data_IF_214507388153
#
_entry.id   IF_214507388153
#
_cell.length_a   1.000
_cell.length_b   1.000
_cell.length_c   1.000
_cell.angle_alpha   90.00
_cell.angle_beta   90.00
_cell.angle_gamma   90.00
#
_symmetry.space_group_name_H-M   'P 1'
#
loop_
_entity.id
_entity.type
_entity.pdbx_description
1 polymer ?
#
# COMPACT_ATOMS: atom_id res chain seq x y z
N UNK A 1 -6.61 28.64 7.63
CA UNK A 1 -6.43 27.35 9.17
C UNK A 1 -5.29 26.84 8.75
N UNK A 2 -4.36 27.14 9.90
CA UNK A 2 -2.62 26.93 9.40
C UNK A 2 -2.60 25.17 9.68
N UNK A 3 -1.89 24.61 8.83
CA UNK A 3 -1.92 23.18 9.25
C UNK A 3 -0.61 23.02 10.30
N UNK A 4 -0.75 21.95 11.47
CA UNK A 4 0.15 21.92 12.26
C UNK A 4 1.06 21.29 11.40
N UNK A 5 2.61 21.91 11.57
CA UNK A 5 4.35 21.57 11.41
C UNK A 5 4.08 19.73 11.50
N UNK A 6 3.52 19.38 13.02
CA UNK A 6 4.13 18.65 13.30
C UNK A 6 3.20 17.24 13.56
N UNK A 7 3.38 16.41 12.72
CA UNK A 7 1.80 14.99 12.27
C UNK A 7 2.77 13.83 13.10
N UNK A 8 1.51 13.39 13.88
CA UNK A 8 2.11 12.19 15.01
C UNK A 8 2.39 11.13 13.74
N UNK A 9 2.95 10.12 14.60
CA UNK A 9 3.24 8.86 13.83
C UNK A 9 1.75 8.37 14.18
N UNK A 10 2.17 6.97 13.34
CA UNK A 10 1.12 6.12 13.55
C UNK A 10 1.17 5.21 15.07
N UNK A 11 2.40 5.26 15.31
CA UNK A 11 2.69 4.46 16.59
C UNK A 11 2.42 5.17 17.55
N UNK A 12 2.91 6.33 17.45
CA UNK A 12 1.89 7.65 18.77
C UNK A 12 0.33 7.34 18.68
N UNK A 13 -0.24 7.45 17.68
CA UNK A 13 -1.78 7.31 17.80
C UNK A 13 -1.98 6.22 18.05
N UNK A 14 -1.46 4.70 18.04
CA UNK A 14 -1.67 3.56 18.74
C UNK A 14 -1.28 3.29 20.15
N UNK A 15 -0.80 4.22 20.57
CA UNK A 15 -0.09 4.22 21.80
C UNK A 15 -1.04 5.00 22.72
N UNK A 16 -1.46 6.22 21.81
CA UNK A 16 -2.38 6.79 22.74
C UNK A 16 -3.73 6.10 23.08
N UNK A 17 -4.31 5.26 22.11
CA UNK A 17 -5.62 4.43 22.02
C UNK A 17 -5.13 3.76 23.00
N UNK A 18 -4.31 2.67 22.80
CA UNK A 18 -4.22 2.07 23.98
C UNK A 18 -4.08 2.08 25.54
N UNK A 19 -3.63 3.47 25.93
CA UNK A 19 -3.62 3.69 27.34
C UNK A 19 -4.63 4.75 27.35
N UNK A 20 -5.66 4.76 26.57
CA UNK A 20 -7.02 5.51 26.73
C UNK A 20 -8.11 4.39 26.98
N UNK A 21 -8.34 3.42 26.29
CA UNK A 21 -8.80 2.38 26.68
C UNK A 21 -8.12 1.60 28.04
N UNK A 22 -7.27 1.78 27.98
CA UNK A 22 -6.96 0.99 29.73
C UNK A 22 -7.04 1.83 30.91
N UNK A 23 -7.91 3.22 30.30
CA UNK A 23 -8.46 4.02 31.58
C UNK A 23 -7.71 5.27 31.77
N UNK A 24 -6.63 5.85 31.11
CA UNK A 24 -6.06 7.13 31.40
C UNK A 24 -6.51 8.06 30.46
N UNK A 25 -6.46 9.22 30.92
CA UNK A 25 -6.97 10.26 30.50
C UNK A 25 -5.96 10.93 29.46
N UNK A 26 -6.63 11.36 28.24
CA UNK A 26 -5.73 12.05 27.56
C UNK A 26 -4.91 12.81 27.75
N UNK A 27 -4.69 13.56 28.93
CA UNK A 27 -3.59 14.19 29.40
C UNK A 27 -2.43 13.34 29.88
N UNK A 28 -2.42 12.18 30.67
CA UNK A 28 -1.60 11.77 30.97
C UNK A 28 -0.81 10.34 30.04
N UNK A 29 -1.90 10.49 28.99
CA UNK A 29 -1.68 9.72 27.76
C UNK A 29 -0.49 10.36 27.40
N UNK A 30 -0.70 11.52 26.61
CA UNK A 30 0.60 12.10 26.83
C UNK A 30 1.80 12.91 27.31
N UNK A 31 1.29 13.07 28.09
CA UNK A 31 2.76 12.73 29.60
C UNK A 31 3.96 12.05 29.19
N UNK A 32 2.89 10.59 29.65
CA UNK A 32 3.87 9.40 29.10
C UNK A 32 3.98 8.75 28.27
N UNK A 33 3.87 9.45 27.08
CA UNK A 33 4.14 9.41 25.85
C UNK A 33 5.36 10.21 25.06
N UNK A 34 5.17 11.55 25.76
CA UNK A 34 6.17 12.25 25.62
C UNK A 34 7.75 12.10 25.40
N UNK A 35 8.10 12.12 24.15
CA UNK A 35 9.57 11.54 23.79
C UNK A 35 10.06 13.08 22.80
N UNK A 36 11.48 13.51 22.51
CA UNK A 36 12.03 14.42 21.63
C UNK A 36 11.04 14.39 20.63
N UNK A 37 11.13 13.43 19.74
CA UNK A 37 10.69 13.44 18.41
C UNK A 37 8.76 13.71 18.39
N UNK A 38 7.89 14.05 19.24
CA UNK A 38 6.82 14.07 19.23
C UNK A 38 6.04 15.12 20.26
N UNK A 39 7.47 15.29 20.64
CA UNK A 39 7.01 16.61 21.70
C UNK A 39 6.71 17.79 21.33
N UNK A 40 6.45 18.43 20.55
CA UNK A 40 6.29 20.00 19.97
C UNK A 40 4.80 19.62 19.43
N UNK A 41 4.12 17.86 19.05
CA UNK A 41 3.16 17.72 18.57
C UNK A 41 2.51 17.96 20.05
N UNK A 42 2.99 17.10 20.78
CA UNK A 42 2.14 16.51 22.18
C UNK A 42 2.19 18.02 23.24
N UNK A 43 3.03 19.47 22.86
CA UNK A 43 2.86 20.30 23.58
C UNK A 43 1.54 20.68 23.28
N UNK A 44 1.71 20.82 21.81
CA UNK A 44 0.39 21.59 21.25
C UNK A 44 -0.82 21.41 21.38
N UNK A 45 -0.95 20.20 21.38
CA UNK A 45 -2.00 19.34 21.65
C UNK A 45 -2.68 19.53 22.98
N UNK A 46 -1.57 19.69 24.30
CA UNK A 46 -1.77 19.95 25.38
C UNK A 46 -2.13 21.06 26.02
N UNK A 47 -1.81 22.05 24.85
CA UNK A 47 -2.07 23.74 24.79
C UNK A 47 -3.51 23.80 24.41
N UNK A 48 -4.09 23.29 23.72
CA UNK A 48 -5.56 23.22 23.14
C UNK A 48 -6.50 23.11 23.78
N UNK A 49 -5.76 21.72 24.77
CA UNK A 49 -6.67 21.11 25.80
C UNK A 49 -7.01 21.84 26.55
N UNK A 50 -5.86 22.28 27.39
CA UNK A 50 -6.07 23.57 28.53
C UNK A 50 -7.02 24.91 27.88
N UNK A 51 -7.10 25.10 26.73
CA UNK A 51 -7.77 26.64 26.28
C UNK A 51 -9.27 25.83 26.23
N UNK A 52 -9.45 24.34 26.81
CA UNK A 52 -10.84 23.92 26.53
C UNK A 52 -11.41 23.60 25.33
N UNK A 53 -10.65 23.66 23.99
CA UNK A 53 -10.94 22.86 22.92
C UNK A 53 -11.13 21.66 22.98
N UNK A 54 -12.21 21.10 22.35
CA UNK A 54 -12.81 19.84 22.38
C UNK A 54 -11.52 19.06 21.50
N UNK A 55 -11.89 17.84 21.74
CA UNK A 55 -10.40 17.22 21.23
C UNK A 55 -10.77 16.26 19.60
N UNK A 56 -12.07 16.28 19.72
CA UNK A 56 -12.83 16.08 18.45
C UNK A 56 -12.17 16.90 17.45
N UNK A 57 -12.73 18.70 17.46
CA UNK A 57 -12.29 19.53 16.68
C UNK A 57 -11.22 19.84 16.00
N UNK A 58 -10.08 19.49 16.80
CA UNK A 58 -8.67 19.32 16.35
C UNK A 58 -7.81 18.33 15.96
N UNK A 59 -7.88 17.47 16.47
CA UNK A 59 -6.92 16.31 16.69
C UNK A 59 -6.36 15.29 15.35
N UNK A 60 -8.09 15.71 14.54
CA UNK A 60 -7.12 15.15 13.15
C UNK A 60 -6.34 15.74 12.00
N UNK A 61 -5.90 16.90 12.60
CA UNK A 61 -4.77 18.24 12.25
C UNK A 61 -3.68 17.32 12.36
N UNK A 62 -3.21 16.74 13.60
CA UNK A 62 -2.35 15.84 13.98
C UNK A 62 -1.94 14.48 13.84
N UNK A 63 -2.92 13.80 13.21
CA UNK A 63 -3.11 12.53 12.53
C UNK A 63 -2.22 12.65 11.22
N UNK A 64 -1.75 11.23 11.04
CA UNK A 64 -1.37 10.84 10.23
C UNK A 64 -2.04 11.18 8.87
N UNK A 65 -1.58 11.21 7.32
CA UNK A 65 -2.43 11.46 6.58
C UNK A 65 -3.27 10.51 6.33
N UNK A 66 -3.03 9.26 6.22
CA UNK A 66 -3.64 7.97 6.12
C UNK A 66 -4.86 8.04 7.31
N UNK A 67 -4.99 8.75 8.33
CA UNK A 67 -6.01 8.39 9.36
C UNK A 67 -7.22 10.16 8.97
N UNK A 68 -6.35 11.18 8.33
CA UNK A 68 -7.55 12.29 8.74
C UNK A 68 -8.39 12.00 8.20
N UNK A 69 -8.97 11.31 7.11
CA UNK A 69 -10.27 11.27 6.36
C UNK A 69 -11.34 10.45 6.70
N UNK A 70 -10.77 9.62 7.59
CA UNK A 70 -11.50 8.45 8.55
C UNK A 70 -11.62 9.34 9.85
N UNK A 71 -11.06 9.57 10.10
CA UNK A 71 -11.19 9.79 11.88
C UNK A 71 -12.11 11.67 11.57
N UNK A 72 -11.52 12.00 10.59
CA UNK A 72 -12.40 13.13 10.74
C UNK A 72 -14.19 12.83 10.60
N UNK A 73 -14.66 12.09 9.87
CA UNK A 73 -15.79 10.96 8.88
C UNK A 73 -16.17 10.28 10.25
N UNK A 74 -15.53 10.21 11.45
CA UNK A 74 -15.90 9.01 12.64
C UNK A 74 -15.93 9.79 13.83
N UNK A 75 -14.89 11.03 14.11
CA UNK A 75 -14.93 12.01 15.34
C UNK A 75 -16.76 12.96 15.12
N UNK A 76 -17.52 13.07 13.91
CA UNK A 76 -18.59 13.64 14.01
C UNK A 76 -20.04 12.50 14.96
N UNK A 77 -19.78 11.18 14.75
CA UNK A 77 -20.53 10.33 14.82
C UNK A 77 -20.13 9.37 16.25
N UNK A 78 -18.91 8.97 16.27
CA UNK A 78 -18.82 8.49 17.86
C UNK A 78 -17.66 9.26 18.74
N UNK A 79 -17.59 8.60 19.97
CA UNK A 79 -16.67 9.06 20.79
C UNK A 79 -15.21 9.14 20.63
N UNK A 80 -14.69 9.87 20.64
CA UNK A 80 -13.18 9.88 20.62
C UNK A 80 -12.08 8.65 20.42
N UNK A 81 -12.22 7.72 21.15
CA UNK A 81 -11.47 6.83 21.63
C UNK A 81 -11.78 5.48 20.51
N UNK A 82 -13.45 5.26 20.48
CA UNK A 82 -13.93 4.54 19.34
C UNK A 82 -13.26 5.00 17.69
N UNK A 83 -13.74 6.65 17.96
CA UNK A 83 -13.52 6.77 16.63
C UNK A 83 -12.02 7.10 15.85
N UNK A 84 -11.12 6.54 16.82
CA UNK A 84 -9.47 6.19 16.81
C UNK A 84 -9.20 5.02 16.60
N UNK A 85 -9.93 4.19 17.90
CA UNK A 85 -9.47 2.47 17.22
C UNK A 85 -10.09 2.39 16.18
N UNK A 86 -11.55 2.18 15.69
CA UNK A 86 -11.88 2.29 14.55
C UNK A 86 -11.33 2.24 13.21
N UNK A 87 -10.27 3.41 13.70
CA UNK A 87 -9.25 4.41 12.29
C UNK A 87 -8.17 3.31 12.26
N UNK A 88 -7.66 3.04 13.50
CA UNK A 88 -6.48 2.05 13.25
C UNK A 88 -6.72 0.57 12.73
N UNK A 89 -7.71 0.02 13.24
CA UNK A 89 -8.45 -1.22 12.74
C UNK A 89 -8.72 -1.24 11.54
N UNK A 90 -9.47 -0.29 10.81
CA UNK A 90 -9.75 -0.32 9.22
C UNK A 90 -7.89 0.17 8.56
N UNK A 91 -7.44 0.71 8.67
CA UNK A 91 -6.07 0.90 7.98
C UNK A 91 -5.36 -0.37 8.47
N UNK A 92 -4.89 -1.21 9.08
CA UNK A 92 -4.08 -2.75 9.32
C UNK A 92 -4.98 -3.50 8.40
N UNK A 93 -6.16 -3.17 8.48
CA UNK A 93 -7.13 -3.99 7.77
C UNK A 93 -6.81 -3.89 6.00
N UNK A 94 -6.68 -2.72 5.94
CA UNK A 94 -6.36 -2.43 4.76
C UNK A 94 -4.87 -2.62 4.19
N UNK A 95 -3.68 -2.33 5.37
CA UNK A 95 -2.41 -2.39 4.91
C UNK A 95 -2.11 -4.19 4.61
N UNK A 96 -3.02 -5.04 5.56
CA UNK A 96 -2.82 -6.51 5.40
C UNK A 96 -3.78 -6.76 3.58
N UNK A 97 -4.54 -6.31 3.66
CA UNK A 97 -5.20 -6.76 2.07
C UNK A 97 -4.51 -6.36 1.01
N UNK A 98 -3.71 -5.14 1.32
CA UNK A 98 -2.69 -4.36 0.39
C UNK A 98 -1.41 -6.09 0.00
N UNK A 99 -0.83 -6.14 1.18
CA UNK A 99 0.14 -7.02 1.51
C UNK A 99 -0.57 -8.24 0.90
N UNK A 100 -1.22 -8.69 0.57
CA UNK A 100 -1.69 -10.38 0.51
C UNK A 100 -2.08 -9.99 -0.97
N UNK A 101 -2.30 -8.72 -1.44
CA UNK A 101 -2.32 -8.57 -2.91
C UNK A 101 -1.14 -8.64 -3.94
N UNK A 102 -0.22 -8.23 -2.88
CA UNK A 102 1.33 -8.03 -3.58
C UNK A 102 1.72 -9.35 -3.40
N UNK A 103 1.54 -10.32 -2.25
CA UNK A 103 2.01 -11.49 -2.28
C UNK A 103 1.67 -12.99 -3.53
N UNK A 104 0.41 -12.51 -3.40
CA UNK A 104 -0.78 -12.85 -3.98
C UNK A 104 -0.24 -12.73 -5.35
N UNK A 105 0.21 -11.73 -6.13
CA UNK A 105 0.54 -11.31 -7.53
C UNK A 105 2.09 -11.98 -8.32
N UNK A 106 2.58 -11.80 -6.96
CA UNK A 106 4.19 -12.45 -7.28
C UNK A 106 3.74 -13.94 -8.17
N UNK A 107 3.73 -14.65 -7.57
CA UNK A 107 3.33 -15.45 -8.48
C UNK A 107 2.89 -15.94 -9.82
N UNK A 108 1.58 -14.89 -10.45
CA UNK A 108 1.22 -15.01 -11.32
C UNK A 108 2.16 -14.40 -12.63
N UNK A 109 2.69 -13.17 -11.64
CA UNK A 109 4.12 -12.28 -12.85
C UNK A 109 5.01 -13.49 -13.39
N UNK A 110 5.68 -14.39 -12.03
CA UNK A 110 6.78 -15.32 -12.17
C UNK A 110 6.31 -16.17 -13.57
N UNK A 111 5.30 -16.64 -13.14
CA UNK A 111 5.20 -17.91 -14.38
C UNK A 111 4.96 -16.85 -15.42
N UNK A 112 3.80 -15.60 -15.77
CA UNK A 112 3.94 -14.98 -17.02
C UNK A 112 5.68 -14.74 -17.47
N UNK A 113 6.13 -14.30 -16.85
CA UNK A 113 7.80 -13.94 -17.19
C UNK A 113 8.59 -15.51 -17.89
N UNK A 114 8.24 -16.17 -17.26
CA UNK A 114 8.69 -18.06 -17.69
C UNK A 114 7.79 -18.28 -18.98
N UNK A 115 6.75 -17.15 -19.34
CA UNK A 115 6.17 -18.20 -20.19
C UNK A 115 6.51 -17.18 -21.53
N UNK A 116 7.01 -16.12 -21.12
CA UNK A 116 7.56 -14.91 -22.51
C UNK A 116 9.01 -16.23 -22.49
N UNK A 117 9.78 -15.77 -21.54
CA UNK A 117 11.06 -16.43 -21.71
C UNK A 117 11.20 -17.81 -22.26
N UNK A 118 10.13 -18.51 -22.19
CA UNK A 118 10.03 -20.06 -23.06
C UNK A 118 9.48 -19.94 -24.52
N UNK A 119 8.72 -19.15 -24.79
CA UNK A 119 8.12 -18.53 -26.32
C UNK A 119 9.05 -18.03 -26.78
N UNK A 120 10.10 -17.09 -26.84
CA UNK A 120 11.54 -16.51 -26.76
C UNK A 120 12.70 -17.77 -27.66
N UNK A 121 12.28 -18.61 -26.29
CA UNK A 121 13.43 -19.74 -26.32
C UNK A 121 12.92 -20.76 -27.89
N UNK A 122 11.64 -20.86 -27.18
CA UNK A 122 10.83 -22.04 -28.48
C UNK A 122 10.96 -21.61 -30.14
N UNK A 123 10.99 -19.79 -30.08
CA UNK A 123 10.89 -18.99 -31.31
C UNK A 123 12.54 -19.37 -31.93
N UNK A 124 13.60 -19.13 -30.48
CA UNK A 124 15.04 -19.38 -31.51
C UNK A 124 15.47 -20.30 -32.05
N UNK A 125 15.16 -21.31 -30.76
CA UNK A 125 15.90 -22.82 -31.29
C UNK A 125 15.18 -24.01 -31.95
N UNK A 126 13.81 -24.25 -31.74
CA UNK A 126 12.87 -24.80 -31.72
C UNK A 126 12.53 -24.59 -33.30
N UNK A 127 12.00 -23.50 -33.76
CA UNK A 127 11.59 -22.99 -34.55
C UNK A 127 11.88 -23.30 -35.95
N UNK A 128 13.57 -22.67 -36.01
CA UNK A 128 14.31 -22.90 -37.45
C UNK A 128 14.61 -24.14 -37.57
N UNK A 129 15.15 -24.94 -36.36
CA UNK A 129 14.81 -26.46 -37.01
C UNK A 129 13.62 -27.65 -37.38
N UNK A 130 12.50 -27.02 -37.24
CA UNK A 130 11.67 -27.35 -37.25
C UNK A 130 11.29 -27.28 -39.17
N UNK A 131 11.55 -25.94 -39.30
CA UNK A 131 11.63 -25.46 -40.70
C UNK A 131 12.17 -25.87 -41.20
N UNK A 132 13.93 -26.27 -40.88
CA UNK A 132 14.46 -26.53 -42.07
C UNK A 132 14.33 -28.76 -42.05
N UNK A 133 13.97 -28.98 -41.06
CA UNK A 133 13.21 -29.94 -41.43
C UNK A 133 11.98 -30.81 -42.17
N UNK A 134 11.26 -29.48 -42.21
CA UNK A 134 10.24 -29.92 -43.27
C UNK A 134 9.98 -29.14 -44.74
N UNK A 135 11.09 -28.38 -44.64
CA UNK A 135 11.25 -28.11 -46.10
C UNK A 135 12.59 -29.31 -46.62
N UNK A 136 12.93 -30.10 -45.80
CA UNK A 136 13.14 -31.44 -46.21
C UNK A 136 12.82 -32.46 -46.61
N UNK A 137 11.25 -32.16 -46.15
CA UNK A 137 9.96 -33.43 -46.85
C UNK A 137 9.35 -32.48 -47.76
N UNK A 138 9.70 -31.41 -48.50
CA UNK A 138 8.90 -30.46 -49.17
C UNK A 138 7.39 -30.32 -48.74
N UNK A 139 7.04 -30.08 -47.51
CA UNK A 139 5.58 -29.65 -47.56
C UNK A 139 5.79 -28.22 -47.15
N UNK A 140 4.42 -27.71 -47.50
CA UNK A 140 4.33 -26.15 -47.63
C UNK A 140 4.41 -25.24 -46.72
N UNK A 141 5.59 -24.95 -46.18
CA UNK A 141 5.93 -24.00 -44.92
C UNK A 141 5.24 -22.58 -44.87
N UNK A 142 4.90 -22.36 -45.49
CA UNK A 142 4.27 -20.77 -45.69
C UNK A 142 3.41 -20.27 -44.64
N UNK A 143 2.38 -20.91 -43.89
CA UNK A 143 2.21 -20.87 -42.28
C UNK A 143 2.92 -20.56 -41.12
N UNK A 144 3.58 -21.50 -41.11
CA UNK A 144 5.05 -21.01 -40.04
C UNK A 144 5.70 -20.12 -40.48
N UNK A 145 6.57 -19.46 -41.96
CA UNK A 145 7.09 -18.83 -41.64
C UNK A 145 6.47 -17.24 -41.01
N UNK A 146 4.88 -16.92 -41.67
CA UNK A 146 4.70 -15.82 -41.15
C UNK A 146 3.90 -15.73 -39.53
N UNK A 147 3.92 -17.26 -39.25
CA UNK A 147 3.83 -17.24 -37.52
C UNK A 147 4.70 -16.97 -36.63
N UNK A 148 6.53 -17.31 -37.77
CA UNK A 148 8.13 -16.69 -36.92
C UNK A 148 8.00 -15.45 -37.37
N UNK A 149 8.02 -14.55 -38.32
CA UNK A 149 7.98 -13.15 -38.35
C UNK A 149 7.19 -12.31 -37.77
N UNK A 150 5.68 -12.99 -37.44
CA UNK A 150 4.67 -12.50 -36.17
C UNK A 150 5.14 -12.43 -34.57
N UNK A 151 6.01 -13.34 -34.36
CA UNK A 151 6.74 -14.05 -32.75
C UNK A 151 7.61 -12.92 -33.13
N UNK A 152 8.54 -12.62 -34.15
CA UNK A 152 9.61 -11.96 -34.21
C UNK A 152 8.77 -10.44 -33.67
N UNK A 153 8.20 -10.04 -34.58
CA UNK A 153 7.44 -8.84 -34.13
C UNK A 153 6.82 -8.35 -32.89
N UNK A 154 6.36 -9.59 -32.30
CA UNK A 154 5.87 -9.01 -31.21
C UNK A 154 6.95 -8.90 -30.19
N UNK A 155 8.01 -9.94 -30.67
CA UNK A 155 9.34 -9.73 -29.22
C UNK A 155 10.20 -8.10 -29.69
N UNK A 156 10.15 -7.89 -30.87
CA UNK A 156 10.66 -6.39 -31.14
C UNK A 156 9.59 -5.22 -30.19
N UNK A 157 8.73 -5.73 -30.27
CA UNK A 157 7.73 -4.86 -29.63
C UNK A 157 7.88 -4.49 -27.95
N UNK A 158 7.82 -5.62 -27.21
CA UNK A 158 7.91 -5.86 -25.86
C UNK A 158 9.54 -5.81 -25.13
N UNK A 159 10.32 -4.81 -26.14
CA UNK A 159 12.21 -5.05 -25.63
C UNK A 159 12.13 -3.65 -26.15
#
# INVERSE_FOLDING_TARGET
MNKPRNILRKEDCEAIAKLLDSGFSIKDALIVLKEKENEKAFDEIMNRLNDGESLHAFFYLYCPKSYVVLFESMSQCMPFLDSLLTCIEMHRAIEKSQKQIIDGMLYPSLLFLGMIVGMYLFNALILPNMITLLMGFQVETDHLLVMHEAIQWIAEFLL
#
